data_IF_597170424472
#
_entry.id   IF_597170424472
#
_cell.length_a   1.000
_cell.length_b   1.000
_cell.length_c   1.000
_cell.angle_alpha   90.00
_cell.angle_beta   90.00
_cell.angle_gamma   90.00
#
_symmetry.space_group_name_H-M   'P 1'
#
loop_
_entity.id
_entity.type
_entity.pdbx_description
1 polymer ?
#
# COMPACT_ATOMS: atom_id res chain seq x y z
N UNK A 1 56.95 3.19 15.34
CA UNK A 1 56.32 1.91 15.98
C UNK A 1 55.07 1.59 15.92
N UNK A 2 54.97 0.41 15.59
CA UNK A 2 53.19 0.01 15.35
C UNK A 2 51.79 0.74 14.79
N UNK A 3 51.75 0.63 13.60
CA UNK A 3 50.07 0.48 12.86
C UNK A 3 49.27 -0.06 13.74
N UNK A 4 48.22 0.68 13.69
CA UNK A 4 46.60 -0.16 13.86
C UNK A 4 45.72 -1.07 13.37
N UNK A 5 45.97 -2.03 12.99
CA UNK A 5 45.25 -2.82 11.76
C UNK A 5 43.55 -2.95 11.28
N UNK A 6 42.92 -2.39 10.58
CA UNK A 6 41.11 -2.84 10.51
C UNK A 6 41.19 -4.41 10.50
N UNK A 7 40.34 -4.49 11.30
CA UNK A 7 39.67 -6.21 11.51
C UNK A 7 38.15 -5.96 10.34
N UNK A 8 38.91 -6.72 10.09
CA UNK A 8 37.59 -7.00 8.23
C UNK A 8 36.74 -8.34 9.14
N UNK A 9 35.06 -7.76 8.92
CA UNK A 9 33.78 -8.71 9.30
C UNK A 9 33.03 -9.41 8.44
N UNK A 10 33.89 -10.33 7.56
CA UNK A 10 33.22 -10.11 5.93
C UNK A 10 32.50 -12.18 6.51
N UNK A 11 32.47 -12.63 7.21
CA UNK A 11 32.50 -13.64 7.51
C UNK A 11 30.68 -14.50 8.07
N UNK A 12 29.81 -13.74 8.29
CA UNK A 12 28.51 -13.50 9.24
C UNK A 12 27.80 -13.55 7.39
N UNK A 13 28.43 -12.95 6.52
CA UNK A 13 27.28 -12.64 4.95
C UNK A 13 27.04 -13.87 4.37
N UNK A 14 28.20 -14.79 4.45
CA UNK A 14 28.15 -16.17 3.73
C UNK A 14 27.66 -17.36 3.96
N UNK A 15 27.08 -17.37 5.56
CA UNK A 15 26.26 -18.39 5.55
C UNK A 15 24.76 -18.69 5.30
N UNK A 16 24.46 -17.29 5.30
CA UNK A 16 23.01 -17.64 5.20
C UNK A 16 22.14 -17.62 3.82
N UNK A 17 23.24 -17.15 3.05
CA UNK A 17 23.68 -17.56 1.27
C UNK A 17 23.74 -19.03 1.13
N UNK A 18 23.96 -20.18 1.69
CA UNK A 18 24.26 -21.33 1.37
C UNK A 18 23.03 -22.25 2.16
N UNK A 19 22.30 -21.60 3.04
CA UNK A 19 21.09 -22.68 3.88
C UNK A 19 19.94 -22.39 3.61
N UNK A 20 19.70 -20.93 2.74
CA UNK A 20 18.43 -20.88 1.73
C UNK A 20 18.73 -21.42 0.08
N UNK A 21 19.96 -22.00 0.09
CA UNK A 21 20.03 -22.69 -1.36
C UNK A 21 19.60 -24.08 -1.20
N UNK A 22 19.80 -24.80 0.14
CA UNK A 22 19.39 -25.93 0.09
C UNK A 22 17.95 -26.27 0.26
N UNK A 23 17.10 -25.28 0.58
CA UNK A 23 15.73 -25.18 0.38
C UNK A 23 15.09 -25.30 -0.49
N UNK A 24 15.26 -25.19 -1.44
CA UNK A 24 14.95 -24.51 -2.87
C UNK A 24 15.29 -25.70 -4.24
N UNK A 25 15.16 -27.03 -3.89
CA UNK A 25 15.20 -28.07 -4.36
C UNK A 25 13.61 -28.80 -4.97
N UNK A 26 13.37 -27.87 -6.17
CA UNK A 26 12.06 -28.71 -6.95
C UNK A 26 11.94 -27.75 -8.03
N UNK A 27 12.60 -26.75 -8.33
CA UNK A 27 12.19 -25.93 -9.63
C UNK A 27 13.18 -25.83 -10.51
N UNK A 28 13.27 -25.61 -12.03
CA UNK A 28 14.05 -25.90 -13.08
C UNK A 28 14.18 -24.25 -13.16
N UNK A 29 15.63 -23.67 -12.34
CA UNK A 29 15.57 -22.14 -12.79
C UNK A 29 15.33 -21.12 -13.97
N UNK A 30 14.93 -22.17 -15.04
CA UNK A 30 14.91 -21.57 -16.40
C UNK A 30 13.23 -21.45 -16.64
N UNK A 31 12.19 -22.47 -16.19
CA UNK A 31 10.77 -22.33 -15.52
C UNK A 31 10.09 -21.27 -15.72
N UNK A 32 10.12 -20.74 -16.69
CA UNK A 32 9.74 -18.77 -16.88
C UNK A 32 8.18 -18.75 -16.41
N UNK A 33 7.61 -18.54 -15.40
CA UNK A 33 5.97 -17.89 -15.64
C UNK A 33 5.43 -16.58 -16.09
N UNK A 34 4.10 -16.67 -16.69
CA UNK A 34 3.62 -15.87 -16.77
C UNK A 34 3.31 -14.97 -15.73
N UNK A 35 2.98 -13.50 -16.11
CA UNK A 35 2.86 -12.76 -14.93
C UNK A 35 1.37 -12.63 -14.00
N UNK A 36 1.01 -13.36 -15.22
CA UNK A 36 -1.05 -13.58 -14.79
C UNK A 36 -0.78 -14.44 -13.99
N UNK A 37 0.07 -15.21 -13.98
CA UNK A 37 0.15 -16.96 -13.06
C UNK A 37 0.96 -16.46 -11.34
N UNK A 38 1.35 -15.08 -11.20
CA UNK A 38 2.11 -14.90 -10.19
C UNK A 38 0.89 -14.32 -8.59
N UNK A 39 1.20 -15.30 -7.77
CA UNK A 39 -0.08 -15.02 -6.76
C UNK A 39 0.43 -13.43 -5.64
N UNK A 40 -0.64 -13.34 -4.87
CA UNK A 40 0.06 -12.77 -3.75
C UNK A 40 1.36 -12.61 -3.07
N UNK A 41 1.44 -14.36 -2.47
CA UNK A 41 2.75 -14.80 -2.18
C UNK A 41 3.89 -14.62 -2.94
N UNK A 42 3.89 -14.57 -4.10
CA UNK A 42 5.19 -14.44 -4.81
C UNK A 42 5.42 -12.54 -5.14
N UNK A 43 4.29 -11.94 -4.80
CA UNK A 43 4.85 -10.97 -5.40
C UNK A 43 5.15 -9.68 -4.11
N UNK A 44 4.29 -9.91 -2.80
CA UNK A 44 4.10 -9.17 -1.74
C UNK A 44 4.96 -10.28 -0.44
N UNK A 45 5.05 -9.22 0.43
CA UNK A 45 5.77 -9.97 2.13
C UNK A 45 4.58 -9.58 2.88
N UNK A 46 4.50 -10.55 3.68
CA UNK A 46 3.71 -10.68 4.74
C UNK A 46 4.22 -11.90 5.99
N UNK A 47 3.93 -10.52 6.85
CA UNK A 47 4.47 -11.47 7.99
C UNK A 47 3.73 -11.31 9.54
N UNK A 48 2.76 -10.29 9.37
CA UNK A 48 1.55 -10.71 10.63
C UNK A 48 0.64 -10.79 9.56
N UNK A 49 0.38 -10.26 8.78
CA UNK A 49 -0.82 -11.14 8.06
C UNK A 49 -0.82 -12.07 7.15
N UNK A 50 -2.08 -12.77 6.95
CA UNK A 50 -2.04 -14.08 5.79
C UNK A 50 -2.34 -13.96 4.63
N UNK A 51 -1.33 -13.82 3.15
CA UNK A 51 -2.01 -13.80 2.10
C UNK A 51 -3.43 -14.13 1.61
N UNK A 52 -4.00 -13.19 1.35
CA UNK A 52 -5.58 -13.28 0.67
C UNK A 52 -6.21 -14.35 -0.32
N UNK A 53 -7.19 -15.68 0.06
CA UNK A 53 -7.64 -16.34 -0.14
C UNK A 53 -8.54 -15.66 -2.18
N UNK A 54 -8.13 -16.96 -2.70
CA UNK A 54 -8.48 -16.41 -4.10
C UNK A 54 -10.04 -15.99 -3.77
N UNK A 55 -11.31 -16.31 -3.37
CA UNK A 55 -12.58 -15.91 -2.78
C UNK A 55 -12.51 -14.65 -2.27
N UNK A 56 -11.52 -14.21 -1.45
CA UNK A 56 -11.65 -13.01 -1.05
C UNK A 56 -10.94 -11.97 -2.35
N UNK A 57 -9.92 -12.22 -3.19
CA UNK A 57 -9.66 -11.26 -4.40
C UNK A 57 -10.81 -11.58 -5.08
N UNK A 58 -11.37 -12.09 -5.64
CA UNK A 58 -12.61 -12.07 -6.16
C UNK A 58 -13.36 -11.27 -5.85
N UNK A 59 -14.20 -10.95 -4.85
CA UNK A 59 -14.68 -10.47 -3.94
C UNK A 59 -14.46 -8.77 -4.11
N UNK A 60 -13.36 -8.95 -3.83
CA UNK A 60 -12.60 -7.32 -4.12
C UNK A 60 -12.45 -6.84 -5.01
N UNK A 61 -12.43 -7.39 -6.44
CA UNK A 61 -12.50 -7.33 -7.82
C UNK A 61 -13.96 -7.13 -8.21
N UNK A 62 -14.92 -7.71 -7.46
CA UNK A 62 -16.14 -7.60 -7.77
C UNK A 62 -16.73 -5.67 -6.92
N UNK A 63 -16.37 -6.02 -5.96
CA UNK A 63 -16.42 -4.65 -4.97
C UNK A 63 -15.96 -2.83 -6.01
N UNK A 64 -14.91 -3.17 -7.23
CA UNK A 64 -14.16 -2.60 -7.62
C UNK A 64 -14.29 -2.26 -9.04
N UNK A 65 -15.40 -3.53 -9.62
CA UNK A 65 -15.88 -3.13 -10.86
C UNK A 65 -16.30 -2.12 -10.84
N UNK A 66 -16.11 -1.54 -12.03
CA UNK A 66 -17.07 0.11 -12.79
C UNK A 66 -18.12 -0.16 -13.18
N UNK A 67 -19.10 0.42 -12.82
CA UNK A 67 -20.52 0.87 -12.64
C UNK A 67 -21.02 2.34 -12.96
N UNK A 68 -22.68 2.47 -12.86
CA UNK A 68 -22.96 3.86 -12.62
C UNK A 68 -22.55 4.08 -11.42
N UNK A 69 -22.83 3.79 -10.58
CA UNK A 69 -22.39 4.30 -8.86
C UNK A 69 -21.02 4.55 -8.40
N UNK A 70 -20.12 3.59 -8.90
CA UNK A 70 -18.54 3.52 -8.48
C UNK A 70 -17.73 3.69 -9.64
N UNK A 71 -16.40 3.72 -9.58
CA UNK A 71 -15.91 4.75 -8.70
C UNK A 71 -17.11 6.16 -9.27
N UNK A 72 -16.67 7.21 -8.08
CA UNK A 72 -17.37 8.82 -8.04
C UNK A 72 -16.64 9.32 -7.31
N UNK A 73 -16.15 10.65 -7.89
CA UNK A 73 -15.59 11.44 -7.15
C UNK A 73 -16.26 12.31 -6.59
N UNK A 74 -16.44 12.47 -5.15
CA UNK A 74 -17.06 12.72 -3.93
C UNK A 74 -16.95 14.05 -3.64
N UNK A 75 -15.36 14.66 -3.49
CA UNK A 75 -15.27 16.02 -3.62
C UNK A 75 -13.54 15.97 -3.44
N UNK A 76 -13.14 17.32 -3.86
CA UNK A 76 -11.99 18.15 -3.85
C UNK A 76 -11.71 19.09 -2.46
N UNK A 77 -10.48 18.89 -2.10
CA UNK A 77 -10.11 20.16 -0.84
C UNK A 77 -8.95 20.24 -0.60
N UNK A 78 -8.71 21.40 -0.85
CA UNK A 78 -7.39 21.64 -0.49
C UNK A 78 -6.63 21.74 1.23
N UNK A 79 -7.86 21.85 2.13
CA UNK A 79 -7.91 22.19 3.85
C UNK A 79 -8.57 21.16 4.27
N UNK A 80 -8.10 20.76 5.63
CA UNK A 80 -9.43 19.71 6.30
C UNK A 80 -10.01 20.47 6.83
N UNK A 81 -10.53 21.63 7.38
CA UNK A 81 -11.63 22.11 7.57
C UNK A 81 -12.47 22.19 6.84
N UNK A 82 -12.58 22.45 5.35
CA UNK A 82 -13.05 22.24 3.85
C UNK A 82 -13.49 20.85 3.49
N UNK A 83 -12.99 19.99 4.36
CA UNK A 83 -13.84 18.66 4.34
C UNK A 83 -15.53 18.26 4.78
N UNK A 84 -16.19 17.53 3.68
CA UNK A 84 -17.45 16.93 4.51
C UNK A 84 -17.41 16.55 5.29
N UNK A 85 -18.15 16.63 6.96
CA UNK A 85 -17.97 16.39 7.92
C UNK A 85 -18.80 14.97 8.09
N UNK A 86 -19.94 14.80 7.73
CA UNK A 86 -21.18 14.05 7.94
C UNK A 86 -20.91 12.49 6.95
N UNK A 87 -19.95 12.48 6.55
CA UNK A 87 -19.50 11.12 6.63
C UNK A 87 -19.39 10.25 7.00
N UNK A 88 -19.93 8.91 6.56
CA UNK A 88 -19.88 7.47 7.31
C UNK A 88 -19.22 6.70 7.26
N UNK A 89 -18.89 6.97 5.66
CA UNK A 89 -18.14 5.84 5.03
C UNK A 89 -16.56 5.34 5.64
N UNK A 90 -15.95 4.12 5.61
CA UNK A 90 -14.34 4.50 6.00
C UNK A 90 -13.68 4.81 4.64
N UNK A 91 -12.54 5.61 5.13
CA UNK A 91 -11.91 5.92 4.29
C UNK A 91 -10.30 5.65 4.45
N UNK A 92 -9.72 5.48 3.00
CA UNK A 92 -8.41 4.75 3.18
C UNK A 92 -7.35 6.09 2.41
N UNK A 93 -6.23 6.56 2.95
CA UNK A 93 -5.47 7.59 2.52
C UNK A 93 -4.33 6.87 1.36
N UNK A 94 -4.01 7.45 0.73
CA UNK A 94 -2.76 7.21 -0.28
C UNK A 94 -2.21 8.20 -0.82
N UNK A 95 -0.57 8.49 0.00
CA UNK A 95 0.33 9.29 -0.58
C UNK A 95 1.40 8.83 -1.15
N UNK A 96 2.68 9.48 -1.36
CA UNK A 96 3.84 8.87 -1.89
C UNK A 96 4.16 9.88 -2.21
N UNK A 97 5.61 10.06 -3.02
CA UNK A 97 6.55 11.58 -3.67
C UNK A 97 5.73 12.08 -5.24
N UNK A 98 5.97 12.54 -5.13
CA UNK A 98 5.75 13.35 -6.85
C UNK A 98 6.07 12.37 -7.44
N UNK A 99 5.36 11.67 -8.71
CA UNK A 99 5.75 10.42 -9.84
C UNK A 99 6.50 9.23 -9.54
N UNK A 100 6.12 8.83 -8.37
CA UNK A 100 5.89 7.18 -7.70
C UNK A 100 4.75 6.46 -8.52
N UNK A 101 3.99 6.96 -9.21
CA UNK A 101 2.89 6.76 -9.41
C UNK A 101 1.14 6.22 -8.80
N UNK A 102 1.05 7.24 -7.57
CA UNK A 102 0.07 7.15 -6.97
C UNK A 102 -1.13 7.72 -7.82
N UNK A 103 -1.44 8.28 -8.89
CA UNK A 103 -2.73 8.33 -9.71
C UNK A 103 -3.05 7.29 -10.47
N UNK A 104 -2.03 7.09 -11.29
CA UNK A 104 -1.82 5.66 -11.86
C UNK A 104 -2.30 4.20 -11.15
N UNK A 105 -1.71 3.78 -10.00
CA UNK A 105 -2.42 3.19 -9.08
C UNK A 105 -3.84 3.26 -8.67
N UNK A 106 -4.17 3.95 -8.23
CA UNK A 106 -5.13 4.54 -7.93
C UNK A 106 -6.22 4.24 -9.41
N UNK A 107 -6.21 5.00 -10.32
CA UNK A 107 -6.85 4.72 -11.80
C UNK A 107 -6.83 2.85 -11.87
N UNK A 108 -5.46 2.30 -11.62
CA UNK A 108 -5.65 1.25 -12.09
C UNK A 108 -6.75 0.18 -11.03
N UNK A 109 -6.14 0.70 -9.77
CA UNK A 109 -7.26 -0.15 -8.53
C UNK A 109 -9.21 0.05 -9.18
N UNK A 110 -9.35 1.35 -9.07
CA UNK A 110 -10.49 1.95 -9.49
C UNK A 110 -11.13 1.36 -11.17
N UNK A 111 -10.13 1.29 -11.66
CA UNK A 111 -10.48 -0.09 -13.24
C UNK A 111 -11.00 1.47 -14.41
N UNK A 112 -10.88 2.52 -13.94
CA UNK A 112 -11.00 3.90 -14.36
C UNK A 112 -10.05 4.86 -14.37
N UNK A 113 -10.24 5.76 -15.86
CA UNK A 113 -9.28 6.70 -15.96
C UNK A 113 -9.80 8.40 -14.88
N UNK A 114 -9.76 8.49 -13.66
CA UNK A 114 -11.13 9.11 -13.01
C UNK A 114 -9.60 10.64 -12.43
N UNK A 115 -8.47 10.06 -11.88
CA UNK A 115 -7.27 10.71 -11.44
C UNK A 115 -6.47 11.27 -12.38
N UNK A 116 -5.85 12.44 -12.31
CA UNK A 116 -4.89 13.04 -14.07
C UNK A 116 -3.42 12.28 -13.31
N UNK A 117 -3.25 11.53 -14.46
CA UNK A 117 -1.73 11.55 -14.41
C UNK A 117 -0.53 12.12 -15.38
N UNK A 118 -0.12 12.55 -14.55
CA UNK A 118 0.89 13.37 -14.79
C UNK A 118 2.53 13.55 -14.56
N UNK A 119 3.67 13.77 -15.55
CA UNK A 119 4.80 13.32 -15.03
C UNK A 119 5.35 14.71 -14.39
N UNK A 120 4.80 15.66 -14.77
CA UNK A 120 5.32 16.88 -14.09
C UNK A 120 5.05 17.22 -12.65
N UNK A 121 5.69 17.68 -11.32
CA UNK A 121 5.33 17.56 -10.07
C UNK A 121 4.25 18.39 -9.84
N UNK A 122 3.81 18.46 -8.70
CA UNK A 122 3.10 19.04 -7.76
C UNK A 122 1.25 19.70 -8.68
N UNK A 123 0.56 18.26 -9.54
CA UNK A 123 -0.15 18.57 -9.85
C UNK A 123 -1.76 18.18 -9.15
N UNK A 124 -1.51 17.17 -7.85
CA UNK A 124 -2.11 17.13 -6.75
C UNK A 124 -2.14 17.60 -5.70
N UNK A 125 -2.60 18.90 -6.22
CA UNK A 125 -2.37 19.79 -4.99
C UNK A 125 -3.79 20.03 -3.64
N UNK A 126 -4.56 19.13 -4.29
CA UNK A 126 -5.67 19.05 -3.27
C UNK A 126 -6.35 18.09 -2.95
N UNK A 127 -6.43 17.53 -1.60
CA UNK A 127 -7.08 15.92 -1.44
C UNK A 127 -8.42 15.64 -2.24
N UNK A 128 -8.33 14.72 -2.94
CA UNK A 128 -9.57 14.09 -3.84
C UNK A 128 -10.09 12.56 -2.96
N UNK A 129 -11.15 12.83 -3.09
CA UNK A 129 -12.07 11.71 -2.73
C UNK A 129 -12.87 11.45 -3.47
N UNK A 130 -12.97 9.51 -3.37
CA UNK A 130 -13.42 8.50 -4.27
C UNK A 130 -14.57 7.79 -3.70
N UNK A 131 -15.26 7.53 -4.09
CA UNK A 131 -16.09 6.78 -3.59
C UNK A 131 -15.90 5.25 -4.38
N UNK A 132 -15.82 4.40 -3.57
CA UNK A 132 -16.08 2.68 -4.13
C UNK A 132 -17.11 2.26 -3.34
N UNK A 133 -17.59 1.08 -4.57
CA UNK A 133 -19.03 0.05 -4.54
C UNK A 133 -19.86 0.59 -3.96
N UNK A 134 -20.60 2.08 -4.77
CA UNK A 134 -21.69 2.79 -4.28
C UNK A 134 -23.11 2.06 -4.91
N UNK A 135 -23.75 2.63 -4.02
CA UNK A 135 -25.25 2.07 -4.62
C UNK A 135 -26.41 3.08 -5.07
N UNK A 136 -27.72 2.34 -5.54
CA UNK A 136 -28.13 3.59 -6.01
C UNK A 136 -28.65 4.71 -5.17
N UNK A 137 -28.56 4.11 -3.76
CA UNK A 137 -28.87 5.33 -2.67
C UNK A 137 -27.64 5.95 -2.43
N UNK A 138 -26.41 6.75 -3.11
CA UNK A 138 -25.41 7.67 -3.48
C UNK A 138 -24.20 6.76 -2.35
N UNK A 139 -24.95 6.02 -0.90
CA UNK A 139 -23.84 5.58 -0.35
C UNK A 139 -22.63 4.45 -1.17
N UNK A 140 -21.16 4.50 -0.54
CA UNK A 140 -20.22 4.04 -0.84
C UNK A 140 -19.48 3.38 0.17
N UNK A 141 -19.37 1.87 -0.54
CA UNK A 141 -18.55 0.93 0.76
C UNK A 141 -17.27 1.51 1.47
N UNK A 142 -16.40 1.97 0.79
CA UNK A 142 -15.20 2.97 0.94
C UNK A 142 -14.82 4.08 0.20
N UNK A 143 -14.13 4.96 1.18
CA UNK A 143 -13.40 6.12 0.18
C UNK A 143 -11.94 5.72 -0.18
N UNK A 144 -11.66 6.10 -0.64
CA UNK A 144 -10.43 6.50 -1.20
C UNK A 144 -9.94 7.92 -1.25
N UNK A 145 -8.82 8.24 -0.55
CA UNK A 145 -8.29 9.76 -0.85
C UNK A 145 -6.81 9.84 -1.50
N UNK A 146 -6.95 10.53 -2.55
CA UNK A 146 -5.54 10.40 -3.34
C UNK A 146 -5.24 12.11 -2.51
N UNK A 147 -3.90 11.53 -1.97
CA UNK A 147 -3.26 13.06 -0.91
C UNK A 147 -2.56 13.74 -1.59
N UNK A 148 -1.82 15.24 -2.14
CA UNK A 148 -1.14 15.44 -2.66
C UNK A 148 0.11 14.73 -2.33
N UNK A 149 0.82 14.84 -3.57
CA UNK A 149 1.95 14.23 -3.50
C UNK A 149 3.84 15.25 -2.80
N UNK A 150 4.41 14.58 -1.72
CA UNK A 150 5.39 15.00 -1.28
C UNK A 150 7.04 14.91 -1.98
N UNK A 151 7.48 16.27 -1.71
CA UNK A 151 9.02 16.18 -2.27
C UNK A 151 9.83 17.43 -2.78
N UNK A 152 10.59 17.82 -3.42
CA UNK A 152 11.22 19.23 -3.87
C UNK A 152 10.28 19.66 -4.11
N UNK A 153 9.12 20.14 -5.05
CA UNK A 153 7.94 20.97 -4.97
C UNK A 153 6.78 21.07 -4.55
N UNK A 154 6.42 20.05 -3.32
CA UNK A 154 5.67 20.31 -2.34
C UNK A 154 6.48 21.15 -1.26
N UNK A 155 5.96 22.23 -1.06
CA UNK A 155 6.31 23.72 -0.01
C UNK A 155 5.87 22.58 1.00
N UNK A 156 6.29 23.53 2.53
CA UNK A 156 6.11 23.49 3.79
C UNK A 156 4.23 23.06 4.32
N UNK A 157 3.46 23.38 3.80
CA UNK A 157 2.16 23.33 3.49
C UNK A 157 1.27 21.85 3.01
N UNK A 158 2.29 21.15 2.41
CA UNK A 158 2.17 19.82 2.40
C UNK A 158 2.05 18.89 3.81
N UNK A 159 2.46 19.12 4.49
CA UNK A 159 2.34 18.71 6.04
C UNK A 159 1.62 18.44 7.09
N UNK A 160 1.41 20.37 7.16
CA UNK A 160 -0.26 20.52 8.16
C UNK A 160 -1.47 20.33 7.92
N UNK A 161 -2.16 20.64 6.70
CA UNK A 161 -3.00 19.96 6.74
C UNK A 161 -3.55 18.65 6.06
N UNK A 162 -2.23 17.96 5.02
CA UNK A 162 -2.41 16.19 5.58
C UNK A 162 -2.40 15.70 7.29
N UNK A 163 -0.98 16.40 7.77
CA UNK A 163 -1.27 15.40 9.45
C UNK A 163 -2.92 15.88 10.19
N UNK A 164 -3.35 17.34 9.97
CA UNK A 164 -4.64 17.54 10.40
C UNK A 164 -5.55 16.23 10.02
N UNK A 165 -5.93 16.21 8.53
CA UNK A 165 -6.46 15.35 8.44
C UNK A 165 -6.34 13.53 8.76
N UNK A 166 -4.80 13.01 8.44
CA UNK A 166 -4.47 11.58 9.24
C UNK A 166 -4.53 11.92 10.77
N UNK A 167 -4.85 12.78 11.77
CA UNK A 167 -4.70 12.72 12.97
C UNK A 167 -6.47 12.97 13.23
N UNK A 168 -6.99 13.66 12.88
CA UNK A 168 -8.02 14.47 13.17
C UNK A 168 -9.40 13.48 12.19
N UNK A 169 -9.21 12.75 11.51
CA UNK A 169 -10.19 11.77 10.50
C UNK A 169 -10.56 11.05 11.26
N UNK A 170 -12.16 10.69 12.31
CA UNK A 170 -12.47 9.94 11.81
C UNK A 170 -12.74 8.49 11.49
N UNK A 171 -12.80 8.71 10.43
CA UNK A 171 -12.94 7.64 9.42
C UNK A 171 -12.44 7.11 8.91
N UNK A 172 -10.82 7.55 8.97
CA UNK A 172 -9.66 6.80 8.55
C UNK A 172 -9.44 5.72 8.90
N UNK A 173 -9.30 4.56 8.35
CA UNK A 173 -8.60 3.56 8.56
C UNK A 173 -7.36 3.07 8.32
N UNK A 174 -6.94 3.32 7.33
CA UNK A 174 -5.40 2.81 7.28
C UNK A 174 -5.05 4.20 5.99
N UNK A 175 -3.33 4.62 5.81
CA UNK A 175 -2.87 5.40 5.27
C UNK A 175 -1.38 4.55 4.40
N UNK A 176 -1.57 4.44 2.70
CA UNK A 176 -1.05 3.55 2.04
C UNK A 176 0.17 4.52 1.67
N UNK A 177 1.32 4.13 2.17
CA UNK A 177 2.29 4.75 1.51
C UNK A 177 3.00 4.49 0.08
N UNK A 178 3.10 4.90 -0.89
CA UNK A 178 3.47 4.54 -1.96
C UNK A 178 5.28 4.98 -2.06
N UNK A 179 5.81 3.52 -2.45
CA UNK A 179 6.93 3.50 -2.87
C UNK A 179 7.79 3.15 -3.74
N UNK A 180 8.34 4.06 -4.76
CA UNK A 180 8.76 3.59 -6.09
C UNK A 180 9.84 2.44 -6.17
N UNK A 181 9.74 1.00 -6.38
CA UNK A 181 10.71 -0.20 -6.53
C UNK A 181 12.15 0.01 -7.04
N UNK A 182 12.28 1.31 -8.02
CA UNK A 182 13.20 1.30 -8.94
C UNK A 182 14.26 1.80 -7.89
N UNK A 183 13.63 3.19 -7.01
CA UNK A 183 14.72 3.83 -6.24
C UNK A 183 14.46 3.27 -4.55
N UNK A 184 14.01 2.64 -4.54
CA UNK A 184 13.68 1.94 -2.90
C UNK A 184 13.49 3.29 -2.26
N UNK A 185 13.46 3.30 -0.48
CA UNK A 185 12.92 4.23 0.47
C UNK A 185 14.39 5.34 0.11
N UNK A 186 13.51 6.40 0.32
CA UNK A 186 14.30 7.87 0.25
C UNK A 186 14.28 8.49 1.43
N UNK A 187 15.31 9.29 1.84
CA UNK A 187 14.88 10.10 3.10
C UNK A 187 13.65 10.69 3.69
N UNK A 188 12.77 11.79 2.53
CA UNK A 188 11.45 12.45 2.45
C UNK A 188 10.79 10.89 3.15
N UNK A 189 10.73 10.05 2.36
CA UNK A 189 10.44 8.33 2.55
C UNK A 189 10.33 8.13 4.27
N UNK A 190 11.18 8.19 4.70
CA UNK A 190 11.38 7.54 6.24
C UNK A 190 11.19 8.78 6.82
N UNK A 191 11.02 9.85 6.32
CA UNK A 191 10.76 10.94 7.55
C UNK A 191 8.79 11.03 7.41
N UNK A 192 8.45 10.98 6.60
CA UNK A 192 6.78 10.12 6.35
C UNK A 192 6.61 9.46 7.28
N UNK A 193 7.62 7.91 7.07
CA UNK A 193 7.31 6.76 8.10
C UNK A 193 7.73 7.17 9.62
N UNK A 194 8.41 8.18 10.09
CA UNK A 194 8.72 8.37 11.58
C UNK A 194 7.42 9.13 11.70
N UNK A 195 6.89 10.18 10.86
CA UNK A 195 5.35 10.72 11.24
C UNK A 195 4.46 10.14 11.65
N UNK A 196 4.46 9.20 10.75
CA UNK A 196 3.26 8.31 10.81
C UNK A 196 3.18 7.68 12.22
N UNK A 197 4.55 7.05 12.78
CA UNK A 197 4.79 6.03 13.87
C UNK A 197 4.56 7.14 15.14
N UNK A 198 4.91 8.43 14.75
CA UNK A 198 4.75 9.51 16.16
C UNK A 198 3.72 9.57 16.17
N UNK A 199 2.43 9.95 15.32
CA UNK A 199 1.24 10.10 15.82
C UNK A 199 0.49 8.86 15.70
N UNK A 200 0.59 7.15 15.84
CA UNK A 200 0.14 6.18 15.81
C UNK A 200 -0.64 6.45 14.32
N UNK A 201 -0.19 6.84 13.22
CA UNK A 201 -1.67 6.85 12.23
C UNK A 201 -1.07 5.25 11.68
N UNK A 202 -2.76 4.97 11.60
CA UNK A 202 -2.07 3.45 10.74
C UNK A 202 -2.19 3.09 9.61
N UNK A 203 -0.64 2.23 8.83
CA UNK A 203 -0.17 2.64 7.58
C UNK A 203 0.52 1.57 7.23
N UNK A 204 0.48 1.34 6.03
CA UNK A 204 0.87 -0.15 4.86
C UNK A 204 1.83 0.56 3.86
N UNK A 205 2.51 -0.57 4.09
CA UNK A 205 3.23 -0.20 2.01
C UNK A 205 3.11 -1.01 0.56
N UNK A 206 3.19 0.24 0.14
CA UNK A 206 3.24 -0.45 -1.44
C UNK A 206 4.45 0.05 -2.28
N UNK A 207 4.94 -1.11 -2.67
CA UNK A 207 6.32 -1.07 -4.04
C UNK A 207 5.34 -0.96 -5.12
N UNK A 208 5.65 0.46 -5.95
CA UNK A 208 4.95 0.58 -7.31
C UNK A 208 5.74 0.29 -8.08
N UNK A 209 5.90 0.29 -9.71
CA UNK A 209 6.32 -0.29 -10.69
C UNK A 209 7.08 -1.70 -10.44
N UNK A 210 6.65 -2.51 -9.79
CA UNK A 210 7.25 -3.89 -9.35
C UNK A 210 7.54 -4.66 -10.80
N UNK A 211 6.78 -4.71 -12.08
CA UNK A 211 7.30 -5.20 -13.32
C UNK A 211 8.64 -4.67 -13.53
N UNK A 212 9.32 -3.16 -13.27
CA UNK A 212 10.79 -3.03 -13.90
C UNK A 212 11.62 -3.99 -12.98
N UNK A 213 10.89 -4.23 -12.08
CA UNK A 213 12.37 -5.43 -10.72
C UNK A 213 11.90 -6.86 -11.52
N UNK A 214 10.88 -7.19 -11.90
CA UNK A 214 10.42 -8.19 -12.37
C UNK A 214 11.25 -8.93 -13.87
N UNK A 215 10.98 -7.68 -14.73
CA UNK A 215 11.74 -7.99 -16.04
C UNK A 215 12.33 -6.59 -16.24
N UNK A 216 13.36 -6.83 -17.02
CA UNK A 216 14.51 -5.68 -17.65
C UNK A 216 13.89 -4.67 -18.35
N UNK A 217 12.98 -5.33 -19.48
CA UNK A 217 12.55 -4.81 -20.37
C UNK A 217 11.01 -4.80 -20.69
N UNK A 218 10.26 -4.12 -20.52
CA UNK A 218 8.97 -4.23 -20.56
C UNK A 218 8.11 -5.05 -21.81
N UNK A 219 9.03 -5.28 -23.32
CA UNK A 219 8.41 -6.50 -23.91
C UNK A 219 8.66 -7.99 -23.43
N UNK A 220 9.15 -7.88 -22.07
CA UNK A 220 9.85 -9.37 -21.52
C UNK A 220 8.74 -9.57 -20.61
N UNK A 221 7.96 -8.86 -19.97
CA UNK A 221 6.46 -9.01 -19.98
C UNK A 221 5.93 -10.44 -20.22
N UNK A 222 5.78 -9.95 -21.92
CA UNK A 222 5.12 -11.32 -22.37
C UNK A 222 6.20 -12.30 -22.58
N UNK A 223 7.66 -12.40 -22.47
CA UNK A 223 8.08 -13.93 -22.34
C UNK A 223 8.19 -14.52 -20.70
N UNK A 224 7.68 -14.02 -19.76
CA UNK A 224 7.53 -14.36 -17.98
C UNK A 224 8.75 -14.37 -17.30
N UNK A 225 8.54 -14.30 -16.11
CA UNK A 225 9.52 -14.07 -14.97
C UNK A 225 10.26 -15.28 -14.65
N UNK A 226 11.76 -15.57 -14.56
CA UNK A 226 12.33 -16.19 -13.56
C UNK A 226 11.84 -16.38 -12.27
N UNK A 227 12.27 -17.81 -11.59
CA UNK A 227 12.01 -18.11 -10.16
C UNK A 227 13.42 -16.79 -9.66
N UNK A 228 14.27 -17.07 -10.31
CA UNK A 228 15.39 -15.93 -9.68
C UNK A 228 14.80 -14.57 -9.30
N UNK A 229 14.46 -13.75 -10.37
CA UNK A 229 13.56 -12.90 -10.22
C UNK A 229 12.73 -12.34 -9.40
N UNK A 230 11.62 -13.64 -8.77
CA UNK A 230 10.90 -13.23 -7.61
C UNK A 230 11.87 -13.47 -6.75
N UNK A 231 12.90 -14.45 -6.48
CA UNK A 231 13.42 -14.62 -4.96
C UNK A 231 14.47 -13.54 -4.76
N UNK A 232 14.77 -12.87 -6.28
CA UNK A 232 15.07 -10.75 -6.09
C UNK A 232 14.13 -10.17 -4.88
N UNK A 233 12.78 -10.29 -5.37
CA UNK A 233 11.98 -9.44 -5.03
C UNK A 233 11.66 -9.27 -3.32
N UNK A 234 11.36 -11.20 -3.17
CA UNK A 234 11.25 -11.08 -2.15
C UNK A 234 12.64 -10.70 -1.00
N UNK A 235 13.62 -11.02 -1.77
CA UNK A 235 15.11 -10.59 -0.44
C UNK A 235 14.94 -9.11 -0.52
N UNK A 236 14.86 -8.00 -2.21
CA UNK A 236 14.29 -6.75 -1.62
C UNK A 236 12.94 -6.39 -0.22
N UNK A 237 12.25 -6.93 -0.27
CA UNK A 237 10.85 -6.74 0.56
C UNK A 237 11.66 -7.30 2.30
N UNK A 238 12.38 -8.26 1.83
CA UNK A 238 12.53 -8.20 3.20
C UNK A 238 13.62 -7.62 3.64
N UNK A 239 14.56 -6.86 2.98
CA UNK A 239 15.39 -5.74 3.53
C UNK A 239 14.71 -4.60 3.58
N UNK A 240 13.05 -4.33 3.09
CA UNK A 240 12.75 -2.92 3.39
C UNK A 240 12.03 -3.70 4.93
N UNK A 241 11.59 -4.51 5.07
CA UNK A 241 10.62 -4.84 6.55
C UNK A 241 11.46 -4.04 7.36
N UNK A 242 12.76 -4.08 7.97
CA UNK A 242 12.98 -3.16 9.16
C UNK A 242 13.21 -1.99 8.97
N UNK A 243 12.74 -1.18 8.26
CA UNK A 243 13.09 -0.01 7.71
C UNK A 243 11.57 0.56 8.36
N UNK A 244 10.50 -0.10 8.08
CA UNK A 244 9.13 0.30 7.81
C UNK A 244 8.63 -0.49 8.62
N UNK A 245 9.07 -1.41 9.77
CA UNK A 245 8.68 -1.63 10.73
C UNK A 245 10.10 -2.35 11.69
N UNK A 246 10.48 -1.05 12.31
CA UNK A 246 11.90 -0.91 13.26
C UNK A 246 11.00 -1.90 14.52
N UNK A 247 12.45 -2.29 15.24
CA UNK A 247 12.38 -2.97 16.52
C UNK A 247 11.48 -2.25 17.85
N UNK A 248 10.50 -2.38 18.42
CA UNK A 248 9.36 -1.41 19.12
C UNK A 248 10.15 -0.61 20.35
N UNK A 249 11.55 -1.49 20.60
CA UNK A 249 12.52 -0.97 21.58
C UNK A 249 13.11 0.03 20.95
N UNK A 250 13.48 0.22 20.06
CA UNK A 250 14.22 1.11 19.33
C UNK A 250 14.30 2.24 18.47
N UNK A 251 12.22 1.77 17.86
CA UNK A 251 11.80 3.23 17.27
C UNK A 251 10.63 3.95 18.08
N UNK A 252 10.84 5.01 18.06
CA UNK A 252 9.40 5.52 18.75
C UNK A 252 7.90 5.22 17.72
N UNK A 253 6.89 4.67 18.40
CA UNK A 253 5.52 4.20 17.71
C UNK A 253 5.03 3.20 17.28
N UNK A 254 3.93 3.04 16.72
CA UNK A 254 3.91 1.42 15.61
C UNK A 254 4.40 1.07 14.34
N UNK A 255 5.06 0.35 14.19
CA UNK A 255 5.80 0.24 12.80
C UNK A 255 4.88 -0.22 11.57
N UNK A 256 4.71 0.02 10.44
CA UNK A 256 4.16 -0.53 9.30
C UNK A 256 3.05 -1.93 9.46
N UNK A 257 1.79 -1.50 8.89
CA UNK A 257 1.17 -2.67 8.78
C UNK A 257 1.38 -4.18 8.59
N UNK A 258 1.49 -5.50 8.60
CA UNK A 258 1.26 -6.56 8.84
C UNK A 258 2.08 -6.73 6.97
N UNK A 259 2.02 -6.22 6.06
CA UNK A 259 2.71 -7.06 5.12
C UNK A 259 3.17 -5.19 4.14
N UNK A 260 4.21 -5.66 3.04
CA UNK A 260 4.50 -4.69 2.19
C UNK A 260 3.84 -5.41 0.98
N UNK A 261 2.85 -4.72 0.23
CA UNK A 261 2.21 -4.82 -0.97
C UNK A 261 2.57 -4.31 -1.72
N UNK A 262 3.01 -4.79 -3.20
CA UNK A 262 3.36 -4.63 -4.73
C UNK A 262 2.23 -4.67 -5.67
N UNK A 263 2.79 -3.81 -6.65
CA UNK A 263 1.93 -3.56 -7.84
C UNK A 263 2.87 -3.13 -9.05
N UNK A 264 2.15 -3.08 -9.94
CA UNK A 264 2.08 -2.28 -11.01
C UNK A 264 1.10 -1.85 -11.66
N UNK A 265 0.53 -0.46 -11.90
CA UNK A 265 -0.17 0.01 -12.97
C UNK A 265 -0.24 -0.34 -14.79
N UNK A 266 1.41 -0.60 -14.87
CA UNK A 266 1.65 -0.52 -16.24
C UNK A 266 1.33 -1.65 -16.85
N UNK A 267 2.13 -3.22 -16.22
CA UNK A 267 2.04 -4.08 -16.24
C UNK A 267 0.48 -4.97 -15.92
N UNK A 268 -0.23 -4.90 -17.30
CA UNK A 268 -1.36 -5.60 -17.65
C UNK A 268 -1.49 -7.31 -17.72
N UNK A 269 -2.13 -8.03 -17.13
CA UNK A 269 -1.80 -9.16 -16.72
C UNK A 269 -3.70 -9.94 -17.36
N UNK A 270 -4.76 -9.29 -17.48
CA UNK A 270 -5.63 -9.83 -18.34
C UNK A 270 -6.84 -8.16 -18.24
N UNK A 271 -7.89 -8.95 -19.37
CA UNK A 271 -9.15 -7.77 -19.44
C UNK A 271 -8.74 -6.55 -17.81
N UNK A 272 -8.91 -5.75 -18.02
CA UNK A 272 -8.80 -4.66 -16.71
C UNK A 272 -8.37 -4.88 -15.27
N UNK A 273 -7.35 -5.79 -15.61
CA UNK A 273 -6.41 -5.91 -14.32
C UNK A 273 -4.83 -5.95 -14.92
N UNK A 274 -4.05 -5.52 -13.45
CA UNK A 274 -2.85 -5.51 -13.67
C UNK A 274 -2.21 -5.79 -12.04
N UNK A 275 -0.88 -6.44 -12.26
CA UNK A 275 -0.12 -6.81 -11.29
C UNK A 275 -0.06 -6.24 -9.90
N UNK A 276 -0.80 -7.36 -9.09
CA UNK A 276 -0.61 -6.70 -7.75
C UNK A 276 -1.63 -6.18 -7.28
N UNK A 277 -2.81 -5.57 -8.30
CA UNK A 277 -3.85 -4.71 -7.78
C UNK A 277 -4.82 -5.29 -7.50
N UNK A 278 -4.92 -6.78 -6.96
CA UNK A 278 -6.18 -7.68 -6.47
C UNK A 278 -6.04 -7.19 -5.19
N UNK A 279 -4.52 -8.08 -4.67
CA UNK A 279 -4.15 -7.70 -3.68
C UNK A 279 -4.35 -6.60 -2.78
N UNK A 280 -4.13 -4.97 -3.60
CA UNK A 280 -4.06 -4.09 -2.73
C UNK A 280 -5.71 -3.56 -2.79
N UNK A 281 -6.57 -4.08 -3.69
CA UNK A 281 -7.80 -3.93 -3.52
C UNK A 281 -8.86 -4.64 -1.89
N UNK A 282 -8.24 -5.91 -2.28
CA UNK A 282 -8.37 -6.75 -0.61
C UNK A 282 -7.92 -6.12 0.56
N UNK A 283 -6.54 -5.29 0.25
CA UNK A 283 -5.98 -4.63 1.56
C UNK A 283 -6.87 -3.53 2.19
N UNK A 284 -7.39 -3.03 0.86
CA UNK A 284 -8.26 -1.61 1.26
C UNK A 284 -9.37 -2.13 1.93
N UNK A 285 -10.02 -2.87 1.46
CA UNK A 285 -11.46 -3.85 1.97
C UNK A 285 -11.39 -4.14 3.30
N UNK A 286 -10.24 -4.83 3.62
CA UNK A 286 -9.66 -5.48 5.16
C UNK A 286 -9.63 -4.19 5.86
N UNK A 287 -8.68 -2.89 5.58
CA UNK A 287 -8.49 -1.70 6.41
C UNK A 287 -10.26 -1.11 6.80
N UNK A 288 -11.25 -1.15 5.57
CA UNK A 288 -12.44 -0.70 5.75
C UNK A 288 -13.55 -1.52 6.95
N UNK A 289 -12.39 -2.77 7.24
CA UNK A 289 -13.70 -3.72 7.84
C UNK A 289 -14.52 -4.68 6.79
N UNK A 290 -14.40 -5.02 5.78
CA UNK A 290 -15.45 -5.67 5.07
C UNK A 290 -14.59 -7.21 4.74
N UNK A 291 -15.05 -7.79 5.17
CA UNK A 291 -14.17 -9.12 5.48
C UNK A 291 -14.86 -9.89 4.14
N UNK A 292 -15.88 -9.85 3.46
CA UNK A 292 -16.54 -10.79 2.47
C UNK A 292 -17.17 -11.46 2.62
N UNK A 293 -17.33 -11.73 3.69
CA UNK A 293 -18.52 -12.61 4.66
C UNK A 293 -19.79 -12.01 3.82
N UNK A 294 -20.68 -12.90 3.44
CA UNK A 294 -21.99 -12.85 2.81
C UNK A 294 -22.68 -11.95 4.11
N UNK A 295 -22.69 -11.73 5.25
CA UNK A 295 -23.44 -11.27 6.39
C UNK A 295 -22.89 -9.60 6.28
N UNK A 296 -24.25 -9.24 6.03
CA UNK A 296 -24.25 -7.59 6.16
C UNK A 296 -24.51 -7.37 7.71
N UNK A 297 -23.23 -7.13 8.34
CA UNK A 297 -23.67 -7.03 10.05
C UNK A 297 -22.54 -5.35 9.88
N UNK A 298 -23.40 -4.40 10.18
CA UNK A 298 -22.53 -3.21 11.02
C UNK A 298 -21.53 -4.07 12.02
N UNK A 299 -20.41 -4.41 12.04
CA UNK A 299 -19.92 -4.24 13.15
C UNK A 299 -19.90 -2.73 14.20
N UNK A 300 -20.93 -3.48 15.01
CA UNK A 300 -21.59 -2.43 16.06
C UNK A 300 -20.00 -1.57 16.96
N UNK A 301 -19.92 -0.52 17.09
CA UNK A 301 -19.38 -0.05 17.54
C UNK A 301 -19.50 -0.19 18.99
N UNK A 302 -18.21 -0.32 20.12
CA UNK A 302 -18.65 -0.96 21.44
C UNK A 302 -19.73 0.54 21.79
N UNK A 303 -20.32 0.46 22.49
CA UNK A 303 -21.97 1.36 23.79
C UNK A 303 -20.79 1.51 24.71
N UNK A 304 -20.40 2.94 24.95
CA UNK A 304 -19.82 2.80 26.06
C UNK A 304 -20.54 2.60 27.13
N UNK A 305 -20.52 1.72 27.85
CA UNK A 305 -21.17 1.29 29.07
C UNK A 305 -20.65 2.28 29.83
N UNK A 306 -22.31 2.93 30.43
CA UNK A 306 -22.24 4.00 31.77
C UNK A 306 -22.33 2.82 32.56
N UNK A 307 -20.86 3.52 33.77
CA UNK A 307 -20.75 2.19 35.26
C UNK A 307 -21.84 3.67 35.57
N UNK A 308 -22.77 3.58 36.37
CA UNK A 308 -23.14 3.89 37.66
C UNK A 308 -22.08 4.42 38.79
N UNK A 309 -21.83 5.52 38.63
CA UNK A 309 -21.34 5.77 40.07
C UNK A 309 -22.49 5.93 41.24
N UNK A 310 -22.64 5.01 42.08
CA UNK A 310 -23.29 4.98 43.15
C UNK A 310 -22.62 5.33 44.38
N UNK A 311 -22.99 6.98 44.77
CA UNK A 311 -22.68 7.76 46.00
C UNK A 311 -23.88 7.28 46.55
N UNK A 312 -23.63 6.46 47.61
CA UNK A 312 -24.16 6.99 49.54
C UNK A 312 -23.31 5.98 49.98
#
# INVERSE_FOLDING_TARGET
MNSISACKNSSSRISLYTTIRALSSASNPNSKRELKDLTPSDLCYYWDTRPPKDDQLAFADKVFTPSRHSPVKLWSAAKFRTTPFASVEPEVAFLGRSNVGKSSLLNAIMGKEICWTSSKPGRTREMNAFGIGGTKGGESKVVLLDMPGYGKASRSEWGEEIMKYLQGRKQLRRAFLLIDSTHGIKQTDAEILRLFRHHAIPHQIILSKVDKFLVRQFKQIKTGVTPANIERLQLLLQGIKPIVQPDPQVAEGPGSLGEILTCSAEARIGPGRALGIDAVRWSILSAAGIDGSLQGGRLAVPSAAETPVTLS
#
